data_IF_325264685921
#
_entry.id   IF_325264685921
#
_cell.length_a   1.000
_cell.length_b   1.000
_cell.length_c   1.000
_cell.angle_alpha   90.00
_cell.angle_beta   90.00
_cell.angle_gamma   90.00
#
_symmetry.space_group_name_H-M   'P 1'
#
loop_
_entity.id
_entity.type
_entity.pdbx_description
1 polymer ?
#
# COMPACT_ATOMS: atom_id res chain seq x y z
N UNK A 1 8.35 -0.67 25.84
CA UNK A 1 8.02 -0.97 24.26
C UNK A 1 7.69 0.64 23.74
N UNK A 2 8.37 1.05 23.06
CA UNK A 2 8.08 2.63 22.46
C UNK A 2 7.79 2.17 21.28
N UNK A 3 6.31 2.60 21.05
CA UNK A 3 5.78 2.24 19.99
C UNK A 3 5.95 3.23 19.07
N UNK A 4 6.79 2.70 17.84
CA UNK A 4 7.46 3.34 16.80
C UNK A 4 6.77 4.04 16.44
N UNK A 5 6.43 5.58 16.48
CA UNK A 5 4.87 6.13 16.39
C UNK A 5 5.32 7.15 14.79
N UNK A 6 5.83 6.39 13.98
CA UNK A 6 5.99 6.93 12.79
C UNK A 6 5.39 7.47 11.88
N UNK A 7 4.56 8.74 11.77
CA UNK A 7 3.69 9.39 11.21
C UNK A 7 3.63 8.59 9.46
N UNK A 8 4.62 8.04 8.83
CA UNK A 8 4.77 7.25 7.61
C UNK A 8 4.11 6.04 7.33
N UNK A 9 4.13 5.74 8.72
CA UNK A 9 3.60 4.13 8.75
C UNK A 9 2.02 3.83 8.92
N UNK A 10 1.67 3.84 8.10
CA UNK A 10 -0.25 2.90 8.43
C UNK A 10 -0.65 1.75 7.90
N UNK A 11 -1.68 1.63 8.71
CA UNK A 11 -2.37 -0.08 8.87
C UNK A 11 -3.35 0.49 8.27
N UNK A 12 -3.78 -0.28 6.92
CA UNK A 12 -5.06 -0.07 6.67
C UNK A 12 -5.97 -0.92 6.67
N UNK A 13 -7.23 -0.81 6.69
CA UNK A 13 -8.31 -1.36 7.41
C UNK A 13 -9.59 -2.51 7.11
N UNK A 14 -9.66 -3.25 7.48
CA UNK A 14 -10.46 -4.72 7.23
C UNK A 14 -11.09 -4.87 6.43
N UNK A 15 -11.46 -3.71 5.29
CA UNK A 15 -12.15 -3.77 4.16
C UNK A 15 -11.41 -3.69 2.92
N UNK A 16 -10.17 -3.76 3.48
CA UNK A 16 -9.09 -3.03 1.93
C UNK A 16 -9.08 -4.98 1.51
N UNK A 17 -9.12 -4.67 0.40
CA UNK A 17 -8.68 -6.12 -0.80
C UNK A 17 -8.03 -6.22 -1.26
N UNK A 18 -7.10 -7.25 -2.03
CA UNK A 18 -6.07 -7.47 -2.13
C UNK A 18 -6.24 -7.87 -3.48
N UNK A 19 -5.27 -7.40 -4.80
CA UNK A 19 -5.09 -7.51 -5.99
C UNK A 19 -4.05 -7.63 -6.48
N UNK A 20 -3.44 -8.86 -7.15
CA UNK A 20 -2.65 -8.58 -7.92
C UNK A 20 -1.30 -9.12 -7.14
N UNK A 21 -1.52 -9.86 -6.22
CA UNK A 21 -1.12 -10.76 -4.70
C UNK A 21 0.10 -11.69 -5.15
N UNK A 22 1.52 -11.12 -5.46
CA UNK A 22 2.30 -11.81 -5.69
C UNK A 22 3.18 -11.79 -4.50
N UNK A 23 2.65 -12.19 -3.11
CA UNK A 23 3.43 -11.76 -1.61
C UNK A 23 4.22 -13.44 -1.84
N UNK A 24 3.75 -14.40 -1.96
CA UNK A 24 4.25 -15.95 -2.32
C UNK A 24 5.69 -15.92 -2.83
N UNK A 25 5.23 -15.40 -4.36
CA UNK A 25 6.49 -15.00 -5.27
C UNK A 25 7.28 -14.08 -5.99
N UNK A 26 8.33 -13.43 -5.99
CA UNK A 26 8.35 -12.28 -6.63
C UNK A 26 8.01 -12.50 -8.00
N UNK A 27 7.57 -11.72 -8.50
CA UNK A 27 7.19 -11.62 -9.81
C UNK A 27 7.52 -10.02 -10.92
N UNK A 28 8.56 -10.05 -11.82
CA UNK A 28 9.11 -9.28 -12.46
C UNK A 28 8.00 -9.14 -13.79
N UNK A 29 7.97 -7.85 -14.36
CA UNK A 29 7.04 -7.55 -15.60
C UNK A 29 7.81 -6.83 -16.84
N UNK A 30 8.20 -7.90 -17.81
CA UNK A 30 8.78 -7.10 -19.16
C UNK A 30 10.80 -7.03 -18.90
N UNK A 31 10.91 -8.06 -18.24
CA UNK A 31 12.14 -8.00 -17.53
C UNK A 31 13.02 -7.65 -16.47
N UNK A 32 12.02 -6.82 -15.94
CA UNK A 32 12.37 -6.16 -14.96
C UNK A 32 12.93 -7.15 -13.81
N UNK A 33 12.92 -6.18 -12.39
CA UNK A 33 13.67 -6.86 -11.26
C UNK A 33 12.42 -7.60 -10.93
N UNK A 34 12.18 -8.69 -10.09
CA UNK A 34 11.33 -9.33 -9.67
C UNK A 34 10.99 -8.67 -8.14
N UNK A 35 10.02 -8.90 -7.37
CA UNK A 35 9.59 -8.14 -6.48
C UNK A 35 8.00 -9.11 -5.96
N UNK A 36 8.14 -8.62 -4.69
CA UNK A 36 6.66 -9.04 -4.31
C UNK A 36 5.69 -7.92 -4.40
N UNK A 37 4.85 -8.15 -4.80
CA UNK A 37 3.71 -6.75 -4.88
C UNK A 37 2.06 -7.42 -4.40
N UNK A 38 1.90 -6.24 -4.46
CA UNK A 38 0.21 -6.81 -4.12
C UNK A 38 -0.48 -5.38 -4.50
N UNK A 39 -1.71 -5.25 -4.70
CA UNK A 39 -2.62 -3.97 -4.90
C UNK A 39 -3.48 -3.82 -3.59
N UNK A 40 -3.35 -2.54 -3.24
CA UNK A 40 -4.15 -2.41 -2.42
C UNK A 40 -5.81 -1.46 -2.28
N UNK A 41 -6.57 -2.31 -2.53
CA UNK A 41 -8.21 -1.93 -3.04
C UNK A 41 -8.63 -1.46 -1.54
N UNK A 42 -9.49 0.30 -1.50
CA UNK A 42 -9.70 0.97 0.12
C UNK A 42 -10.88 1.47 -0.49
N UNK A 43 -11.79 0.76 0.10
CA UNK A 43 -12.83 1.14 -0.77
C UNK A 43 -13.28 3.19 -0.16
N UNK A 44 -13.74 4.04 -1.08
CA UNK A 44 -14.02 5.35 -0.75
C UNK A 44 -14.93 5.31 0.61
N UNK A 45 -15.15 4.42 1.18
CA UNK A 45 -16.88 4.74 2.41
C UNK A 45 -15.49 4.70 3.70
N UNK A 46 -14.31 3.73 3.62
CA UNK A 46 -13.12 3.55 4.78
C UNK A 46 -12.72 4.93 4.32
N UNK A 47 -13.33 6.01 5.12
CA UNK A 47 -12.76 7.16 5.47
C UNK A 47 -11.19 7.22 6.70
N UNK A 48 -11.56 6.64 7.52
CA UNK A 48 -10.55 6.43 8.75
C UNK A 48 -9.09 6.01 7.88
N UNK A 49 -8.84 5.09 7.08
CA UNK A 49 -7.90 4.35 6.51
C UNK A 49 -7.04 5.59 5.17
N UNK A 50 -8.21 6.40 4.33
CA UNK A 50 -7.87 7.01 3.61
C UNK A 50 -7.17 8.11 4.00
N UNK A 51 -8.42 8.92 5.56
CA UNK A 51 -7.29 9.85 6.03
C UNK A 51 -5.70 9.34 6.57
N UNK A 52 -5.56 8.25 7.41
CA UNK A 52 -4.28 7.93 7.28
C UNK A 52 -3.35 8.07 6.56
N UNK A 53 -3.87 7.58 5.52
CA UNK A 53 -2.63 7.64 3.88
C UNK A 53 -2.46 9.10 3.91
N UNK A 54 -3.42 10.07 3.74
CA UNK A 54 -3.58 11.13 3.26
C UNK A 54 -2.58 12.21 4.72
N UNK A 55 -2.85 11.71 5.58
CA UNK A 55 -1.90 12.49 7.01
C UNK A 55 0.03 11.53 6.88
N UNK A 56 -0.14 10.65 6.27
CA UNK A 56 1.22 9.79 5.71
C UNK A 56 1.91 10.58 4.76
N UNK A 57 1.03 10.52 3.66
CA UNK A 57 1.71 11.45 2.37
C UNK A 57 2.28 12.64 2.99
N UNK A 58 1.44 13.44 3.41
CA UNK A 58 1.68 14.90 3.59
C UNK A 58 3.05 14.66 4.80
N UNK A 59 3.04 13.87 5.61
CA UNK A 59 4.18 13.99 6.46
C UNK A 59 5.47 13.47 5.69
N UNK A 60 5.37 12.68 4.83
CA UNK A 60 6.51 12.42 3.68
C UNK A 60 6.85 13.17 3.26
N UNK A 61 6.10 14.04 2.44
CA UNK A 61 6.36 15.26 1.58
C UNK A 61 7.06 16.27 2.38
N UNK A 62 6.41 16.69 3.77
CA UNK A 62 7.05 18.09 4.51
C UNK A 62 8.70 17.20 4.86
N UNK A 63 9.26 15.93 5.74
CA UNK A 63 9.77 15.60 5.27
C UNK A 63 11.15 15.72 4.58
N UNK A 64 10.44 15.16 3.30
CA UNK A 64 11.19 15.13 1.89
C UNK A 64 11.33 16.55 1.58
N UNK A 65 11.02 17.52 1.61
CA UNK A 65 10.49 19.12 1.08
C UNK A 65 11.83 19.66 0.39
N UNK A 66 13.14 19.42 1.45
CA UNK A 66 14.42 19.53 1.26
C UNK A 66 15.30 19.07 -0.34
N UNK A 67 14.91 17.76 -0.42
CA UNK A 67 15.06 17.14 -1.78
C UNK A 67 14.21 17.47 -2.69
N UNK A 68 12.93 17.42 -2.71
CA UNK A 68 11.68 18.13 -3.46
C UNK A 68 12.50 19.29 -4.08
N UNK A 69 12.98 20.05 -3.27
CA UNK A 69 13.51 21.16 -3.28
C UNK A 69 14.36 21.77 -4.84
N UNK A 70 15.96 20.32 -4.81
CA UNK A 70 16.84 20.12 -5.43
C UNK A 70 17.47 21.26 -5.55
N UNK A 71 17.75 22.08 -6.62
CA UNK A 71 18.43 23.07 -6.64
C UNK A 71 17.79 24.43 -7.22
N UNK A 72 16.39 24.02 -6.85
CA UNK A 72 15.25 24.84 -7.07
C UNK A 72 15.01 25.97 -5.81
N UNK A 73 14.08 27.10 -6.27
CA UNK A 73 13.88 28.40 -5.35
C UNK A 73 12.79 27.78 -3.87
N UNK A 74 11.95 26.98 -4.82
CA UNK A 74 10.58 26.47 -4.13
C UNK A 74 10.23 24.95 -4.17
N UNK A 75 9.58 24.33 -3.52
CA UNK A 75 9.37 23.16 -3.03
C UNK A 75 8.16 22.59 -4.27
N UNK A 76 8.22 21.98 -4.91
CA UNK A 76 6.77 21.60 -5.71
C UNK A 76 5.89 21.60 -5.14
N UNK A 77 4.53 22.01 -5.25
CA UNK A 77 3.18 21.50 -4.69
C UNK A 77 2.79 20.33 -4.06
N UNK A 78 2.03 19.73 -3.58
CA UNK A 78 1.49 18.12 -2.98
C UNK A 78 1.47 17.82 -4.50
N UNK A 79 0.28 18.61 -5.16
CA UNK A 79 -0.61 18.44 -6.19
C UNK A 79 0.43 18.33 -7.21
N UNK A 80 1.39 18.58 -7.87
CA UNK A 80 1.97 18.25 -8.64
C UNK A 80 3.09 17.08 -8.63
N UNK A 81 3.12 16.83 -7.28
CA UNK A 81 4.10 14.90 -7.00
C UNK A 81 2.76 14.02 -7.32
N UNK A 82 3.84 12.69 -7.79
CA UNK A 82 2.77 11.54 -8.45
C UNK A 82 2.24 10.92 -6.72
N UNK A 83 1.62 11.25 -6.34
CA UNK A 83 0.79 10.60 -5.40
C UNK A 83 0.53 8.98 -5.22
N UNK A 84 1.29 8.36 -4.63
CA UNK A 84 0.90 6.84 -4.63
C UNK A 84 -0.42 6.00 -4.34
N UNK A 85 -1.02 6.94 -3.78
CA UNK A 85 -3.08 7.06 -3.35
C UNK A 85 -3.25 7.16 -4.94
N UNK A 86 -4.10 5.97 -6.07
CA UNK A 86 -4.94 6.74 -7.25
C UNK A 86 -5.95 6.10 -7.18
N UNK A 87 -6.91 7.13 -7.93
CA UNK A 87 -8.34 6.87 -7.96
C UNK A 87 -8.55 5.99 -8.83
N UNK A 88 -9.59 4.79 -8.17
CA UNK A 88 -9.78 3.44 -9.40
C UNK A 88 -10.90 3.83 -10.63
N UNK A 89 -11.85 4.92 -9.76
CA UNK A 89 -12.37 5.28 -11.01
C UNK A 89 -11.83 5.65 -12.17
N UNK A 90 -10.79 6.49 -12.13
CA UNK A 90 -10.16 7.21 -12.87
C UNK A 90 -9.08 6.40 -13.48
N UNK A 91 -8.15 5.65 -12.99
CA UNK A 91 -7.21 5.18 -13.48
C UNK A 91 -7.48 3.52 -13.99
N UNK A 92 -8.66 3.16 -13.16
CA UNK A 92 -8.80 2.26 -13.79
C UNK A 92 -10.53 1.79 -14.08
N UNK A 93 -10.93 2.80 -14.62
CA UNK A 93 -12.29 2.63 -15.28
C UNK A 93 -12.98 1.62 -16.03
N UNK A 94 -13.81 1.03 -15.62
CA UNK A 94 -14.44 0.00 -16.26
C UNK A 94 -13.84 -1.22 -15.98
N UNK A 95 -13.25 -1.36 -14.50
CA UNK A 95 -13.26 -2.26 -13.94
C UNK A 95 -13.31 -2.69 -12.43
N UNK A 96 -14.87 -3.64 -12.49
CA UNK A 96 -15.68 -3.16 -11.41
C UNK A 96 -15.31 -3.64 -9.85
N UNK A 97 -13.54 -4.42 -9.47
CA UNK A 97 -12.79 -4.69 -8.30
C UNK A 97 -12.81 -3.12 -7.82
N UNK A 98 -12.17 -1.96 -8.56
CA UNK A 98 -11.66 -1.02 -8.55
C UNK A 98 -12.94 0.06 -8.77
N UNK A 99 -13.96 -0.14 -8.67
CA UNK A 99 -14.87 0.78 -8.48
C UNK A 99 -15.15 1.59 -7.33
N UNK A 100 -15.55 2.58 -7.33
CA UNK A 100 -15.62 3.68 -6.14
C UNK A 100 -14.71 3.40 -4.91
N UNK A 101 -13.39 3.24 -5.75
CA UNK A 101 -12.07 2.56 -4.58
C UNK A 101 -11.43 4.12 -5.28
N UNK A 102 -10.36 3.78 -4.00
CA UNK A 102 -8.63 4.03 -3.99
C UNK A 102 -8.25 2.97 -3.70
N UNK A 103 -6.77 3.28 -4.82
CA UNK A 103 -5.91 1.92 -5.03
C UNK A 103 -4.43 2.31 -4.57
N UNK A 104 -3.36 1.49 -4.15
CA UNK A 104 -2.44 2.04 -3.72
C UNK A 104 -1.54 0.58 -4.23
N UNK A 105 -0.06 0.87 -4.66
CA UNK A 105 0.32 -0.78 -5.12
C UNK A 105 1.62 -0.56 -4.12
N UNK A 106 1.82 -1.82 -3.41
CA UNK A 106 2.95 -2.07 -2.53
C UNK A 106 3.58 -3.37 -2.74
N UNK A 107 5.23 -2.73 -2.93
CA UNK A 107 6.37 -3.60 -3.67
C UNK A 107 7.73 -3.90 -2.49
N UNK A 108 8.31 -4.71 -2.43
CA UNK A 108 9.16 -5.13 -2.03
C UNK A 108 10.28 -6.17 -2.99
N UNK A 109 11.32 -5.25 -3.12
CA UNK A 109 12.47 -6.42 -3.39
C UNK A 109 13.43 -7.31 -3.00
N UNK A 110 13.72 -6.75 -1.60
CA UNK A 110 14.57 -7.64 -0.82
C UNK A 110 14.04 -8.51 -0.40
N UNK A 111 13.22 -9.03 0.53
CA UNK A 111 12.21 -10.06 1.28
C UNK A 111 11.10 -10.18 0.89
N UNK A 112 10.12 -11.12 1.02
CA UNK A 112 9.25 -11.51 1.23
C UNK A 112 8.44 -10.76 2.20
N UNK A 113 6.95 -10.16 1.94
CA UNK A 113 6.28 -9.95 3.16
C UNK A 113 5.96 -10.50 3.99
N UNK A 114 5.68 -10.67 5.61
CA UNK A 114 5.15 -11.36 6.41
C UNK A 114 3.66 -11.60 6.52
N UNK A 115 3.14 -12.81 6.01
CA UNK A 115 1.69 -13.10 6.01
C UNK A 115 1.11 -13.65 7.30
N UNK A 116 0.64 -12.98 8.16
CA UNK A 116 -0.31 -13.81 9.28
C UNK A 116 -2.11 -13.59 9.10
N UNK A 117 -2.63 -14.88 10.05
CA UNK A 117 -4.16 -14.58 10.15
C UNK A 117 -4.30 -13.45 11.34
N UNK A 118 -5.95 -13.46 11.53
CA UNK A 118 -6.04 -12.63 12.77
C UNK A 118 -5.62 -13.01 14.05
N UNK A 119 -5.33 -13.77 14.09
CA UNK A 119 -4.40 -14.31 15.57
C UNK A 119 -2.96 -14.25 15.22
N UNK A 120 -2.43 -13.63 14.43
CA UNK A 120 -0.94 -13.17 14.37
C UNK A 120 -0.18 -14.57 14.16
N UNK A 121 -0.85 -15.97 13.50
CA UNK A 121 0.05 -16.21 13.02
C UNK A 121 0.83 -16.62 11.70
N UNK A 122 1.64 -17.19 11.41
CA UNK A 122 2.19 -17.57 9.87
C UNK A 122 0.94 -18.09 9.51
N UNK A 123 1.27 -17.68 8.14
CA UNK A 123 0.16 -17.95 7.23
C UNK A 123 0.99 -18.96 6.46
N UNK A 124 0.85 -20.11 6.43
CA UNK A 124 1.64 -21.21 4.95
C UNK A 124 1.44 -22.02 4.17
N UNK A 125 -0.49 -21.84 4.13
CA UNK A 125 -1.00 -22.31 2.97
C UNK A 125 -1.18 -21.28 2.19
N UNK A 126 -0.60 -21.24 0.75
CA UNK A 126 -0.86 -20.28 -0.54
C UNK A 126 -2.25 -20.04 -0.87
N UNK A 127 -2.88 -21.42 -0.58
CA UNK A 127 -4.28 -21.06 -1.02
C UNK A 127 -5.35 -20.20 -0.36
N UNK A 128 -4.48 -19.44 1.35
CA UNK A 128 -5.67 -19.15 2.06
C UNK A 128 -5.61 -17.35 1.79
N UNK A 129 -4.48 -16.79 0.44
CA UNK A 129 -4.04 -15.94 0.46
C UNK A 129 -4.53 -15.72 -1.45
N UNK A 130 -5.16 -15.33 -1.93
CA UNK A 130 -5.54 -15.06 -3.45
C UNK A 130 -5.94 -13.47 -3.71
N UNK A 131 -6.31 -13.61 -5.13
CA UNK A 131 -6.50 -12.31 -5.67
C UNK A 131 -8.23 -11.85 -5.12
N UNK A 132 -8.15 -10.63 -4.35
CA UNK A 132 -9.85 -10.47 -4.11
C UNK A 132 -10.14 -10.90 -2.42
N UNK A 133 -8.44 -11.23 -1.48
CA UNK A 133 -9.07 -11.23 -0.56
C UNK A 133 -9.11 -10.50 0.29
N UNK A 134 -9.71 -10.17 1.61
CA UNK A 134 -9.66 -8.87 2.20
C UNK A 134 -8.70 -8.82 3.52
N UNK A 135 -8.09 -7.78 4.03
CA UNK A 135 -7.31 -7.62 4.93
C UNK A 135 -6.31 -6.53 4.69
N UNK A 136 -5.98 -5.91 6.35
CA UNK A 136 -4.99 -5.22 6.55
C UNK A 136 -3.60 -5.61 6.18
N UNK A 137 -2.93 -4.36 5.78
CA UNK A 137 -1.61 -4.02 5.50
C UNK A 137 -0.85 -3.19 6.34
N UNK A 138 0.37 -3.79 6.31
CA UNK A 138 1.30 -2.64 6.98
C UNK A 138 1.98 -2.32 6.08
N UNK A 139 2.35 -0.63 5.97
CA UNK A 139 3.24 0.19 4.47
C UNK A 139 3.51 1.02 5.13
N UNK A 140 4.44 1.89 4.40
CA UNK A 140 5.34 2.92 4.26
C UNK A 140 5.07 3.53 2.74
N UNK A 141 4.27 4.71 3.06
CA UNK A 141 4.11 5.31 1.18
C UNK A 141 5.23 5.85 1.00
N UNK A 142 6.04 6.27 1.45
CA UNK A 142 7.38 6.36 0.65
C UNK A 142 8.57 5.23 -0.24
N UNK A 143 8.42 3.70 0.01
CA UNK A 143 9.45 3.43 -0.21
C UNK A 143 8.33 2.11 -0.98
N UNK A 144 7.07 2.08 -0.76
CA UNK A 144 5.93 1.34 -1.24
C UNK A 144 6.46 -0.28 -0.63
N UNK A 145 6.38 -0.21 0.37
CA UNK A 145 7.26 -1.45 1.53
C UNK A 145 5.85 -1.94 2.15
N UNK A 146 5.29 -2.72 1.90
CA UNK A 146 4.27 -4.08 2.70
C UNK A 146 5.55 -4.62 3.47
N UNK A 147 5.14 -4.74 4.63
CA UNK A 147 6.22 -5.10 5.73
C UNK A 147 5.65 -6.32 6.86
N UNK A 148 4.16 -5.88 6.33
CA UNK A 148 3.50 -7.48 6.94
C UNK A 148 1.85 -6.90 6.68
N UNK A 149 1.31 -7.98 6.12
CA UNK A 149 0.19 -8.32 5.36
C UNK A 149 -0.92 -9.21 6.38
N UNK A 150 -2.28 -8.71 7.16
CA UNK A 150 -2.99 -9.76 7.75
C UNK A 150 -3.78 -10.15 6.60
N UNK A 151 -4.25 -11.19 6.39
CA UNK A 151 -5.59 -11.78 5.47
C UNK A 151 -6.68 -12.19 6.42
N UNK A 152 -7.90 -11.62 6.49
CA UNK A 152 -9.07 -12.16 6.50
C UNK A 152 -9.48 -13.28 6.11
N UNK A 153 -10.15 -14.61 6.37
CA UNK A 153 -11.39 -15.27 6.31
C UNK A 153 -12.04 -14.66 6.95
N UNK A 154 -13.64 -14.42 5.90
CA UNK A 154 -14.93 -14.43 5.50
C UNK A 154 -15.80 -15.41 5.89
#
# INVERSE_FOLDING_TARGET
>A
MAKNNDPKKIITGWDTRWSYCNVWEPKGIDGSKPAWSVSLIIPKTDKETLSKIEKAIQAAYEEGASILKGTGKTVPPLSAINSPLNDGDEKRSGDPAYENAYYLNAKNYQRAPGIVDKDRQDILDHSEVYNGVYGGSDGHPERHDCKRCEATRR
#
